data_IF_190485901254
#
_entry.id   IF_190485901254
#
_cell.length_a   1.000
_cell.length_b   1.000
_cell.length_c   1.000
_cell.angle_alpha   90.00
_cell.angle_beta   90.00
_cell.angle_gamma   90.00
#
_symmetry.space_group_name_H-M   'P 1'
#
loop_
_entity.id
_entity.type
_entity.pdbx_description
1 polymer ?
#
# COMPACT_ATOMS: atom_id res chain seq x y z
N UNK A 1 -23.74 7.80 -8.91
CA UNK A 1 -23.61 7.34 -8.02
C UNK A 1 -23.21 6.37 -9.00
N UNK A 2 -21.68 6.16 -9.51
CA UNK A 2 -21.25 5.44 -10.13
C UNK A 2 -20.86 3.64 -9.02
N UNK A 3 -20.79 3.03 -9.96
CA UNK A 3 -20.43 0.98 -9.55
C UNK A 3 -20.03 0.26 -10.30
N UNK A 4 -18.78 -0.23 -9.52
CA UNK A 4 -17.80 -1.24 -10.57
C UNK A 4 -17.64 -2.02 -9.55
N UNK A 5 -16.96 -3.48 -9.91
CA UNK A 5 -16.31 -4.34 -9.48
C UNK A 5 -15.44 -4.83 -10.12
N UNK A 6 -14.37 -5.24 -8.94
CA UNK A 6 -12.99 -6.10 -9.00
C UNK A 6 -12.77 -7.25 -8.95
N UNK A 7 -12.07 -7.87 -9.53
CA UNK A 7 -11.84 -9.60 -9.27
C UNK A 7 -10.79 -8.98 -7.88
N UNK A 8 -11.18 -10.49 -6.67
CA UNK A 8 -10.14 -10.18 -5.40
C UNK A 8 -9.94 -11.66 -4.97
N UNK A 9 -8.60 -11.56 -4.31
CA UNK A 9 -8.27 -12.67 -4.10
C UNK A 9 -8.22 -12.92 -2.71
N UNK A 10 -9.92 -13.49 -1.70
CA UNK A 10 -9.28 -13.46 0.03
C UNK A 10 -7.91 -14.09 0.81
N UNK A 11 -7.41 -15.12 0.19
CA UNK A 11 -6.26 -15.10 0.57
C UNK A 11 -4.99 -14.04 0.31
N UNK A 12 -5.06 -13.08 -0.55
CA UNK A 12 -3.86 -12.39 -0.44
C UNK A 12 -4.43 -11.43 0.06
N UNK A 13 -3.92 -11.17 1.10
CA UNK A 13 -3.95 -9.85 2.34
C UNK A 13 -3.62 -8.38 1.36
N UNK A 14 -2.50 -8.45 0.95
CA UNK A 14 -2.60 -7.34 0.88
C UNK A 14 -3.53 -6.89 -0.71
N UNK A 15 -4.58 -7.54 -1.38
CA UNK A 15 -5.27 -7.02 -2.28
C UNK A 15 -6.90 -7.19 -1.44
N UNK A 16 -6.74 -7.40 -0.20
CA UNK A 16 -7.54 -7.08 0.51
C UNK A 16 -7.55 -5.77 1.52
N UNK A 17 -6.79 -5.54 1.79
CA UNK A 17 -6.37 -4.39 2.75
C UNK A 17 -6.31 -3.42 0.85
N UNK A 18 -5.77 -3.56 -0.27
CA UNK A 18 -5.73 -2.75 -1.13
C UNK A 18 -7.14 -2.67 -1.46
N UNK A 19 -8.25 -2.86 -1.15
CA UNK A 19 -9.84 -2.73 -1.53
C UNK A 19 -10.16 -1.73 -0.76
N UNK A 20 -9.63 -1.70 0.50
CA UNK A 20 -9.73 -0.70 1.62
C UNK A 20 -9.67 0.62 1.42
N UNK A 21 -7.92 0.07 0.78
CA UNK A 21 -7.37 1.46 0.04
C UNK A 21 -8.45 2.12 -0.86
N UNK A 22 -8.66 1.28 -1.77
CA UNK A 22 -9.76 1.70 -2.79
C UNK A 22 -10.77 2.52 -2.36
N UNK A 23 -11.70 1.99 -1.23
CA UNK A 23 -13.14 2.50 -0.95
C UNK A 23 -12.26 4.19 -0.13
N UNK A 24 -11.44 3.99 0.38
CA UNK A 24 -10.97 5.15 1.28
C UNK A 24 -10.15 6.28 0.52
N UNK A 25 -9.54 6.12 -0.71
CA UNK A 25 -9.33 6.49 -2.01
C UNK A 25 -10.73 7.66 -2.72
N UNK A 26 -11.32 6.86 -2.69
CA UNK A 26 -12.76 6.94 -3.26
C UNK A 26 -13.48 8.19 -2.87
N UNK A 27 -13.46 7.31 -1.31
CA UNK A 27 -14.28 8.55 -0.64
C UNK A 27 -13.65 9.87 -0.42
N UNK A 28 -12.43 10.03 -0.55
CA UNK A 28 -11.70 11.47 -0.62
C UNK A 28 -11.88 12.57 -2.23
N UNK A 29 -11.78 11.52 -3.11
CA UNK A 29 -11.76 11.50 -4.21
C UNK A 29 -13.20 12.14 -4.94
N UNK A 30 -13.93 11.20 -4.41
CA UNK A 30 -15.56 10.94 -4.88
C UNK A 30 -16.63 11.47 -4.16
N UNK A 31 -16.28 10.89 -2.72
CA UNK A 31 -17.17 11.58 -1.31
C UNK A 31 -18.69 10.10 -1.88
N UNK A 32 -18.77 9.83 -0.63
CA UNK A 32 -20.49 9.26 -0.47
C UNK A 32 -19.89 7.65 -0.70
N UNK A 33 -18.68 7.01 -0.75
CA UNK A 33 -18.24 5.98 -1.24
C UNK A 33 -18.54 4.85 -0.54
N UNK A 34 -18.95 3.80 -0.63
CA UNK A 34 -19.41 2.39 -0.04
C UNK A 34 -18.76 1.10 -0.53
N UNK A 35 -18.09 0.43 0.04
CA UNK A 35 -17.61 -1.00 -0.46
C UNK A 35 -17.75 -2.33 0.18
N UNK A 36 -17.66 -3.65 -0.23
CA UNK A 36 -18.31 -4.99 0.14
C UNK A 36 -17.64 -5.83 -0.70
N UNK A 37 -17.45 -6.78 -0.06
CA UNK A 37 -16.94 -8.12 -0.98
C UNK A 37 -17.98 -9.23 -0.89
N UNK A 38 -18.02 -9.45 -2.21
CA UNK A 38 -18.92 -10.95 -2.87
C UNK A 38 -18.40 -11.96 -3.21
N UNK A 39 -18.63 -12.41 -2.08
CA UNK A 39 -17.96 -13.90 -2.53
C UNK A 39 -19.22 -14.98 -2.45
N UNK A 40 -20.10 -14.57 -2.93
CA UNK A 40 -21.67 -15.47 -3.19
C UNK A 40 -21.30 -16.69 -4.27
N UNK A 41 -20.11 -16.73 -5.21
CA UNK A 41 -19.48 -17.36 -5.76
C UNK A 41 -18.05 -17.57 -5.47
N UNK A 42 -17.57 -18.56 -4.87
CA UNK A 42 -16.19 -18.98 -4.57
C UNK A 42 -15.26 -18.91 -5.73
N UNK A 43 -15.62 -19.21 -6.41
CA UNK A 43 -14.87 -18.88 -8.44
C UNK A 43 -14.63 -18.08 -8.63
N UNK A 44 -15.89 -16.93 -8.49
CA UNK A 44 -15.41 -15.12 -8.86
C UNK A 44 -15.65 -14.50 -7.51
N UNK A 45 -14.73 -14.32 -6.90
CA UNK A 45 -14.79 -13.37 -5.43
C UNK A 45 -14.82 -11.61 -5.91
N UNK A 46 -15.83 -10.85 -5.96
CA UNK A 46 -15.57 -9.63 -5.96
C UNK A 46 -15.18 -8.53 -5.11
N UNK A 47 -14.66 -7.69 -5.20
CA UNK A 47 -14.83 -6.06 -4.52
C UNK A 47 -15.60 -5.20 -5.56
N UNK A 48 -16.93 -4.93 -4.68
CA UNK A 48 -17.75 -3.75 -5.28
C UNK A 48 -17.88 -2.59 -4.29
N UNK A 49 -17.99 -1.80 -5.59
CA UNK A 49 -17.20 -0.12 -4.85
C UNK A 49 -18.27 0.77 -5.59
N UNK A 50 -18.87 1.67 -4.51
CA UNK A 50 -19.93 2.86 -5.43
C UNK A 50 -19.22 4.14 -4.86
N UNK A 51 -19.68 5.22 -5.50
CA UNK A 51 -19.34 6.44 -5.09
C UNK A 51 -20.12 7.82 -5.53
N UNK A 52 -20.63 8.76 -5.55
CA UNK A 52 -20.74 9.77 -6.47
C UNK A 52 -19.84 10.10 -7.44
N UNK A 53 -20.55 10.99 -8.71
CA UNK A 53 -20.08 10.61 -9.94
C UNK A 53 -20.73 9.70 -11.00
N UNK A 54 -19.99 10.00 -11.93
CA UNK A 54 -20.84 8.81 -13.46
C UNK A 54 -19.75 7.64 -13.93
N UNK A 55 -18.32 8.10 -13.44
CA UNK A 55 -17.38 7.14 -13.80
C UNK A 55 -17.09 6.23 -13.36
N UNK A 56 -16.30 5.64 -13.49
CA UNK A 56 -15.80 4.33 -12.55
C UNK A 56 -15.11 4.53 -11.59
N UNK A 57 -15.61 4.11 -10.51
CA UNK A 57 -14.66 4.73 -9.21
C UNK A 57 -13.06 4.14 -8.81
N UNK A 58 -12.79 2.76 -9.68
CA UNK A 58 -11.09 2.53 -9.49
C UNK A 58 -10.51 3.14 -11.10
N UNK A 59 -11.34 3.31 -12.04
CA UNK A 59 -10.57 4.17 -12.90
C UNK A 59 -10.26 5.66 -12.69
N UNK A 60 -11.17 5.86 -11.53
CA UNK A 60 -10.94 7.85 -11.26
C UNK A 60 -9.89 7.69 -10.24
N UNK A 61 -9.74 6.52 -9.52
CA UNK A 61 -8.52 6.60 -8.38
C UNK A 61 -7.51 6.49 -9.43
N UNK A 62 -7.57 5.17 -9.83
CA UNK A 62 -6.16 5.06 -10.54
C UNK A 62 -5.34 6.06 -11.45
N UNK A 63 -6.67 6.85 -12.04
CA UNK A 63 -5.57 7.63 -13.05
C UNK A 63 -5.04 8.79 -11.73
N UNK A 64 -5.84 9.11 -10.69
CA UNK A 64 -5.63 10.35 -10.39
C UNK A 64 -4.21 9.53 -8.94
N UNK A 65 -3.61 8.49 -9.24
CA UNK A 65 -3.03 7.89 -8.28
C UNK A 65 -1.78 7.60 -9.04
N UNK A 66 -2.04 7.40 -10.56
CA UNK A 66 -1.25 7.40 -11.64
C UNK A 66 -0.17 8.94 -11.63
N UNK A 67 -1.44 9.88 -11.30
CA UNK A 67 -0.60 11.51 -11.90
C UNK A 67 -0.30 12.13 -10.23
N UNK A 68 -0.26 11.19 -9.31
CA UNK A 68 0.09 12.22 -8.50
C UNK A 68 1.66 12.30 -7.81
N UNK A 69 1.62 12.87 -6.65
CA UNK A 69 3.17 13.27 -6.56
C UNK A 69 2.95 13.14 -4.63
N UNK A 70 4.46 12.57 -5.07
CA UNK A 70 5.11 12.26 -3.83
C UNK A 70 6.11 13.06 -2.76
N UNK A 71 5.91 13.34 -1.96
CA UNK A 71 6.79 13.50 -0.81
C UNK A 71 7.10 13.68 0.33
N UNK A 72 8.26 13.99 0.95
CA UNK A 72 8.41 13.26 2.42
C UNK A 72 7.81 14.42 3.22
N UNK A 73 7.36 14.08 4.65
CA UNK A 73 6.95 14.89 5.62
C UNK A 73 8.10 15.12 6.86
N UNK A 74 8.78 16.34 7.15
CA UNK A 74 9.60 16.47 7.84
C UNK A 74 8.64 17.11 9.10
N UNK A 75 9.65 16.90 10.35
CA UNK A 75 8.43 17.42 11.45
C UNK A 75 9.39 18.68 11.45
N UNK A 76 8.68 19.84 11.99
CA UNK A 76 9.37 20.99 12.20
C UNK A 76 10.60 20.64 13.31
N UNK A 77 11.58 21.68 12.62
CA UNK A 77 12.78 21.65 13.25
C UNK A 77 13.81 20.30 13.21
N UNK A 78 13.53 19.91 11.69
CA UNK A 78 14.18 18.52 11.94
C UNK A 78 15.90 18.58 11.84
N UNK A 79 16.60 17.86 12.87
CA UNK A 79 17.61 18.36 13.31
C UNK A 79 18.45 17.90 11.81
N UNK A 80 18.51 17.12 10.85
CA UNK A 80 19.28 16.48 10.06
C UNK A 80 19.60 17.13 8.71
N UNK A 81 20.15 17.03 7.79
CA UNK A 81 20.11 17.27 6.22
C UNK A 81 18.78 17.00 6.04
N UNK A 82 18.35 18.33 5.52
CA UNK A 82 16.99 18.49 5.00
C UNK A 82 16.86 17.95 3.58
N UNK A 83 15.51 17.31 3.17
CA UNK A 83 15.30 17.31 2.00
C UNK A 83 14.57 18.66 1.38
N UNK A 84 15.09 19.55 0.31
CA UNK A 84 14.39 20.38 -0.25
C UNK A 84 13.51 20.29 -0.81
N UNK A 85 12.88 19.19 -0.90
CA UNK A 85 11.28 18.73 -1.21
C UNK A 85 10.13 18.57 -0.43
N UNK A 86 10.96 18.25 0.85
CA UNK A 86 10.42 17.79 1.97
C UNK A 86 9.27 18.77 2.34
N UNK A 87 8.04 18.36 3.03
CA UNK A 87 7.14 19.20 3.40
C UNK A 87 7.36 19.41 4.59
N UNK A 88 7.63 20.21 5.67
CA UNK A 88 8.05 20.67 7.21
C UNK A 88 6.34 20.41 7.48
N UNK A 89 6.24 19.86 8.64
CA UNK A 89 4.69 19.57 9.29
C UNK A 89 4.99 20.00 10.60
N UNK A 90 4.18 21.05 11.50
CA UNK A 90 4.15 21.57 13.03
C UNK A 90 3.27 20.39 13.28
N UNK A 91 2.50 19.41 13.02
CA UNK A 91 1.38 18.43 13.16
C UNK A 91 2.54 17.17 12.43
N UNK A 92 3.16 16.80 13.85
CA UNK A 92 4.01 15.22 13.16
C UNK A 92 3.44 14.28 13.64
N UNK A 93 3.16 13.15 13.53
CA UNK A 93 2.68 12.06 14.03
C UNK A 93 3.08 10.82 15.27
N UNK A 94 4.78 11.26 14.90
CA UNK A 94 5.67 10.59 15.76
C UNK A 94 6.09 11.82 16.77
N UNK A 95 7.15 11.03 17.64
CA UNK A 95 8.05 12.44 18.07
C UNK A 95 9.32 12.34 17.68
N UNK A 96 10.01 13.19 17.99
CA UNK A 96 11.17 13.31 17.16
C UNK A 96 12.57 12.40 17.48
N UNK A 97 12.28 11.81 18.72
CA UNK A 97 13.12 11.09 19.07
C UNK A 97 12.67 9.65 18.90
N UNK A 98 11.81 9.06 18.11
CA UNK A 98 11.49 7.85 17.58
C UNK A 98 12.07 7.47 16.07
N UNK A 99 12.74 9.01 15.51
CA UNK A 99 13.54 8.83 14.58
C UNK A 99 15.40 8.84 14.90
N UNK A 100 15.72 8.99 15.68
CA UNK A 100 17.18 8.68 16.43
C UNK A 100 17.90 7.48 16.81
N UNK A 101 18.42 6.89 15.77
CA UNK A 101 18.73 5.56 15.95
C UNK A 101 20.31 6.12 16.83
N UNK A 102 20.15 5.35 18.27
CA UNK A 102 21.27 5.68 19.27
C UNK A 102 21.99 4.66 18.46
N UNK A 103 22.37 3.52 17.96
CA UNK A 103 23.75 2.75 17.70
C UNK A 103 23.96 3.24 16.71
N UNK A 104 24.24 4.19 15.73
CA UNK A 104 24.32 4.98 14.44
C UNK A 104 24.72 6.64 14.89
N UNK A 105 24.21 6.90 16.36
CA UNK A 105 24.34 8.08 17.10
C UNK A 105 23.66 9.17 15.57
N UNK A 106 22.52 8.78 14.74
CA UNK A 106 22.33 10.05 13.89
C UNK A 106 20.76 9.41 13.45
N UNK A 107 20.05 10.90 13.04
CA UNK A 107 18.75 11.17 13.27
C UNK A 107 18.61 10.01 11.31
N UNK A 108 17.62 9.33 11.77
CA UNK A 108 16.99 8.62 10.28
C UNK A 108 15.86 8.85 9.33
N UNK A 109 16.05 9.13 8.53
CA UNK A 109 14.46 9.25 7.47
C UNK A 109 13.57 8.10 7.29
N UNK A 110 13.91 7.21 7.75
CA UNK A 110 13.44 5.20 7.23
C UNK A 110 12.11 5.36 7.47
N UNK A 111 11.74 6.31 8.59
CA UNK A 111 10.29 6.36 9.01
C UNK A 111 9.16 7.98 9.24
N UNK A 112 10.07 8.40 8.22
CA UNK A 112 9.34 9.78 7.69
C UNK A 112 8.29 9.17 6.96
N UNK A 113 6.99 10.02 6.91
CA UNK A 113 6.12 9.61 6.71
C UNK A 113 5.80 10.05 5.06
N UNK A 114 5.32 9.73 4.05
CA UNK A 114 4.91 10.49 3.46
C UNK A 114 3.87 11.09 2.82
N UNK A 115 3.48 11.75 1.75
CA UNK A 115 2.18 13.10 1.44
C UNK A 115 2.31 12.99 -0.06
N UNK A 116 0.73 12.05 -0.01
CA UNK A 116 0.52 12.24 -1.45
C UNK A 116 -0.05 12.90 -2.09
N UNK A 117 -0.06 14.00 -3.03
CA UNK A 117 -0.95 15.04 -3.49
C UNK A 117 -1.61 14.57 -5.05
N UNK A 118 -2.49 14.25 -5.42
CA UNK A 118 -3.61 14.61 -6.39
C UNK A 118 -3.74 15.49 -7.20
N UNK A 119 -3.00 15.51 -8.47
CA UNK A 119 -2.45 16.92 -8.69
C UNK A 119 -3.65 17.63 -10.07
N UNK A 120 -4.92 16.94 -10.45
CA UNK A 120 -5.90 17.12 -10.73
C UNK A 120 -6.41 17.65 -9.64
N UNK A 121 -7.23 16.96 -8.37
CA UNK A 121 -8.05 17.43 -7.60
C UNK A 121 -7.47 18.17 -6.00
N UNK A 122 -6.23 18.72 -6.08
CA UNK A 122 -5.84 19.50 -4.94
C UNK A 122 -6.25 18.61 -3.72
N UNK A 123 -6.68 17.24 -3.80
CA UNK A 123 -6.48 16.33 -2.40
C UNK A 123 -5.42 15.95 -1.90
N UNK A 124 -5.02 15.87 -1.18
CA UNK A 124 -3.94 14.60 -0.72
C UNK A 124 -4.29 13.79 0.47
N UNK A 125 -3.27 12.69 0.79
CA UNK A 125 -3.38 11.38 1.57
C UNK A 125 -2.08 11.34 2.16
N UNK A 126 -1.97 11.45 3.45
CA UNK A 126 -0.93 11.11 4.26
C UNK A 126 -0.59 9.50 4.89
N UNK A 127 0.48 9.24 4.71
CA UNK A 127 0.84 7.68 5.24
C UNK A 127 1.63 7.99 6.27
N UNK A 128 0.81 7.60 7.22
CA UNK A 128 2.05 7.43 8.89
C UNK A 128 1.84 6.42 9.30
N UNK A 129 1.19 5.03 8.80
CA UNK A 129 0.94 3.64 9.43
C UNK A 129 2.30 3.03 10.17
N UNK A 130 3.56 4.04 9.36
CA UNK A 130 4.69 3.37 10.04
C UNK A 130 5.53 4.05 11.18
N UNK A 131 4.68 5.22 11.57
CA UNK A 131 5.38 6.31 12.01
C UNK A 131 4.48 7.38 12.77
N UNK A 132 2.95 6.83 13.42
CA UNK A 132 2.23 7.47 14.13
C UNK A 132 2.22 7.74 15.14
N UNK A 133 3.20 7.14 15.97
CA UNK A 133 3.49 7.03 17.37
C UNK A 133 2.50 6.78 17.93
N UNK A 134 1.31 5.94 17.85
CA UNK A 134 0.19 4.95 18.61
C UNK A 134 0.40 3.94 19.08
N UNK A 135 -0.37 3.08 19.71
CA UNK A 135 0.14 2.14 20.50
C UNK A 135 -0.55 1.34 19.54
N UNK A 136 -0.88 1.85 18.44
CA UNK A 136 -1.36 0.38 17.49
C UNK A 136 0.32 -0.52 16.95
N UNK A 137 0.12 -1.84 16.58
CA UNK A 137 1.33 -2.14 16.11
C UNK A 137 2.22 -1.53 14.54
N UNK A 138 3.06 -1.57 14.75
CA UNK A 138 3.95 -0.97 13.55
C UNK A 138 4.20 -2.01 12.59
N UNK A 139 3.20 -1.57 11.57
CA UNK A 139 2.97 -2.24 10.31
C UNK A 139 3.91 -1.58 9.55
N UNK A 140 5.14 -1.33 9.42
CA UNK A 140 6.40 -1.42 8.97
C UNK A 140 7.18 -2.86 8.30
N UNK A 141 6.91 -3.10 7.00
CA UNK A 141 7.61 -4.55 6.43
C UNK A 141 8.48 -3.91 5.61
N UNK A 142 9.18 -2.85 5.52
CA UNK A 142 10.66 -2.44 4.72
C UNK A 142 11.55 -2.19 6.18
N UNK A 143 12.49 -2.40 5.45
CA UNK A 143 13.98 -2.36 5.64
C UNK A 143 15.07 -1.93 5.35
N UNK A 144 16.24 -1.62 6.53
CA UNK A 144 17.22 -0.76 5.23
C UNK A 144 17.27 0.60 5.18
N UNK A 145 18.39 1.15 4.65
CA UNK A 145 18.34 2.37 4.07
C UNK A 145 16.79 3.21 3.53
N UNK A 146 16.22 2.61 3.53
CA UNK A 146 14.70 2.85 1.95
C UNK A 146 13.37 4.13 2.81
N UNK A 147 13.00 5.05 2.46
CA UNK A 147 12.21 5.25 2.97
C UNK A 147 10.81 5.15 2.60
N UNK A 148 9.75 5.48 2.93
CA UNK A 148 8.05 5.25 2.08
C UNK A 148 8.21 6.22 1.27
N UNK A 149 8.40 7.34 1.63
CA UNK A 149 8.47 8.23 0.69
C UNK A 149 9.11 7.67 -0.91
N UNK A 150 10.33 7.07 -0.79
CA UNK A 150 11.00 6.41 -1.98
C UNK A 150 10.27 5.04 -2.76
N UNK A 151 10.14 4.18 -1.77
CA UNK A 151 9.29 3.79 -1.90
C UNK A 151 7.98 3.86 -3.01
N UNK A 152 6.84 4.68 -2.21
CA UNK A 152 6.35 5.25 -2.98
C UNK A 152 6.28 5.48 -4.14
N UNK A 153 7.01 6.19 -4.36
CA UNK A 153 7.70 7.16 -5.40
C UNK A 153 8.11 6.04 -6.57
N UNK A 154 8.42 5.22 -6.36
CA UNK A 154 9.30 3.73 -7.27
C UNK A 154 7.93 3.19 -7.50
N UNK A 155 6.85 3.15 -7.10
CA UNK A 155 5.91 2.27 -7.00
C UNK A 155 4.78 3.21 -8.25
N UNK A 156 4.35 4.56 -8.40
CA UNK A 156 3.83 5.59 -8.52
C UNK A 156 4.30 6.04 -9.97
N UNK A 157 6.22 6.11 -10.38
CA UNK A 157 6.62 6.49 -11.15
C UNK A 157 7.76 5.66 -11.72
N UNK A 158 7.18 4.64 -11.38
CA UNK A 158 8.89 3.88 -11.46
C UNK A 158 9.90 4.00 -11.18
N UNK A 159 11.35 3.72 -11.03
CA UNK A 159 12.28 3.88 -10.79
C UNK A 159 13.38 4.09 -12.30
N UNK A 160 13.64 5.23 -11.85
CA UNK A 160 14.86 5.69 -13.09
C UNK A 160 16.19 5.59 -12.50
N UNK A 161 17.41 5.49 -13.38
CA UNK A 161 18.55 5.47 -13.09
C UNK A 161 19.36 6.96 -13.00
N UNK A 162 20.62 7.82 -13.16
CA UNK A 162 20.61 8.10 -12.65
C UNK A 162 20.85 9.35 -14.31
N UNK A 163 20.49 10.76 -13.83
CA UNK A 163 20.33 11.66 -14.92
C UNK A 163 21.46 11.47 -16.23
N UNK A 164 21.64 11.21 -17.60
CA UNK A 164 22.76 11.50 -18.09
C UNK A 164 22.51 13.03 -19.25
N UNK A 165 23.61 13.22 -19.82
CA UNK A 165 23.30 14.72 -20.87
C UNK A 165 22.22 14.23 -22.12
N UNK A 166 22.15 12.78 -22.73
CA UNK A 166 21.44 12.38 -23.46
C UNK A 166 20.23 11.98 -22.65
N UNK A 167 20.02 11.74 -21.53
CA UNK A 167 18.18 11.32 -20.74
C UNK A 167 18.67 12.32 -19.40
N UNK A 168 18.19 13.75 -19.54
CA UNK A 168 17.58 14.38 -18.30
C UNK A 168 17.22 13.83 -17.27
N UNK A 169 15.97 13.16 -17.68
CA UNK A 169 15.43 12.21 -16.79
C UNK A 169 15.98 11.05 -16.01
N UNK A 170 16.87 10.92 -16.94
CA UNK A 170 17.74 9.35 -16.64
C UNK A 170 16.65 8.12 -17.07
N UNK A 171 17.13 6.85 -17.17
CA UNK A 171 16.60 6.27 -18.33
C UNK A 171 15.74 4.96 -16.83
N UNK A 172 14.76 5.14 -17.20
CA UNK A 172 13.54 4.03 -16.95
C UNK A 172 14.30 3.02 -16.54
N UNK A 173 14.52 2.28 -15.38
CA UNK A 173 15.16 0.84 -14.71
C UNK A 173 13.86 0.30 -14.41
N UNK A 174 12.87 0.46 -13.62
CA UNK A 174 11.46 -0.30 -13.70
C UNK A 174 10.47 0.42 -13.72
N UNK A 175 9.09 -0.63 -14.06
CA UNK A 175 8.09 0.20 -14.47
C UNK A 175 7.27 1.11 -12.99
N UNK A 176 6.36 1.70 -13.36
CA UNK A 176 5.25 1.49 -11.69
C UNK A 176 4.19 1.92 -12.00
N UNK A 177 3.46 2.03 -11.60
CA UNK A 177 1.67 2.58 -11.67
C UNK A 177 1.77 3.63 -12.88
N UNK A 178 2.41 4.75 -13.22
CA UNK A 178 2.26 5.60 -14.24
C UNK A 178 2.21 5.02 -15.40
N UNK A 179 3.66 4.09 -15.81
CA UNK A 179 3.43 3.63 -16.78
C UNK A 179 2.39 2.47 -17.14
N UNK A 180 1.62 1.87 -15.98
CA UNK A 180 1.01 0.61 -16.41
C UNK A 180 -0.12 1.22 -17.04
N UNK A 181 -0.70 2.44 -16.36
CA UNK A 181 -2.05 3.51 -16.80
C UNK A 181 -1.73 3.62 -18.20
N UNK A 182 -0.22 4.32 -18.14
CA UNK A 182 -0.49 4.52 -20.18
C UNK A 182 -0.39 3.59 -21.04
N UNK A 183 0.46 1.89 -20.71
CA UNK A 183 0.08 0.80 -21.44
C UNK A 183 -0.87 0.44 -21.63
N UNK A 184 -1.78 0.01 -20.58
CA UNK A 184 -3.10 -0.52 -20.66
C UNK A 184 -3.68 -0.35 -19.44
N UNK A 185 -4.43 1.05 -19.38
CA UNK A 185 -5.69 1.29 -18.84
C UNK A 185 -6.40 0.77 -18.27
N UNK A 186 -7.23 0.17 -20.07
CA UNK A 186 -8.36 -0.57 -19.28
C UNK A 186 -8.51 -2.01 -18.88
N UNK A 187 -7.40 -2.64 -19.23
CA UNK A 187 -6.60 -4.27 -18.30
C UNK A 187 -6.63 -3.78 -17.14
N UNK A 188 -5.72 -2.45 -16.29
CA UNK A 188 -6.06 -2.07 -14.86
C UNK A 188 -7.11 -1.58 -14.58
N UNK A 189 -7.94 -0.86 -15.19
CA UNK A 189 -9.26 -0.68 -14.60
C UNK A 189 -10.18 -2.51 -14.01
N UNK A 190 -10.24 -3.03 -15.02
CA UNK A 190 -11.05 -4.12 -15.33
C UNK A 190 -10.07 -5.16 -14.07
N UNK A 191 -8.78 -5.46 -13.91
CA UNK A 191 -8.47 -6.40 -13.12
C UNK A 191 -7.16 -5.43 -12.41
N UNK A 192 -7.19 -4.91 -11.61
CA UNK A 192 -5.97 -3.85 -10.80
C UNK A 192 -4.91 -4.32 -10.26
N UNK A 193 -5.44 -5.72 -9.76
CA UNK A 193 -4.61 -6.65 -8.48
C UNK A 193 -4.08 -7.54 -9.75
N UNK A 194 -4.11 -7.89 -11.01
CA UNK A 194 -3.45 -8.98 -12.02
C UNK A 194 -2.37 -8.31 -12.51
N UNK A 195 -1.87 -7.25 -12.87
CA UNK A 195 -1.02 -6.50 -13.49
C UNK A 195 0.48 -6.47 -12.23
N UNK A 196 1.60 -7.16 -12.55
CA UNK A 196 2.36 -6.92 -12.06
C UNK A 196 3.71 -6.53 -12.84
N UNK A 197 4.71 -6.23 -12.21
CA UNK A 197 6.22 -5.41 -13.30
C UNK A 197 7.33 -5.44 -11.89
N UNK A 198 8.18 -5.45 -12.29
CA UNK A 198 9.64 -5.36 -11.68
C UNK A 198 9.68 -3.95 -10.83
N UNK A 199 9.71 -3.62 -9.47
CA UNK A 199 9.78 -2.87 -8.71
C UNK A 199 11.28 -1.89 -8.21
N UNK A 200 11.41 -0.86 -8.25
CA UNK A 200 12.36 -0.50 -7.24
C UNK A 200 12.36 -0.56 -5.91
N UNK A 201 11.15 -0.47 -5.18
CA UNK A 201 11.31 -0.85 -4.09
C UNK A 201 9.75 -1.49 -3.45
N UNK A 202 9.64 -2.19 -2.59
CA UNK A 202 8.49 -2.72 -2.03
C UNK A 202 7.80 -2.86 -0.44
N UNK A 203 6.56 -2.45 -0.35
CA UNK A 203 5.95 -1.75 0.98
C UNK A 203 6.25 -3.52 1.59
N UNK A 204 6.36 -4.86 0.69
CA UNK A 204 5.78 -6.30 1.15
C UNK A 204 4.41 -6.65 1.39
N UNK A 205 3.54 -5.68 0.68
CA UNK A 205 1.78 -6.07 1.09
C UNK A 205 1.61 -7.11 0.50
N UNK A 206 2.00 -7.20 -0.90
CA UNK A 206 1.77 -8.22 -1.90
C UNK A 206 2.93 -9.99 -1.76
N UNK A 207 1.83 -10.65 -1.03
CA UNK A 207 2.89 -12.10 -0.58
C UNK A 207 3.08 -12.70 -2.03
N UNK A 208 2.50 -11.98 -3.37
CA UNK A 208 3.56 -12.81 -4.96
C UNK A 208 4.82 -12.15 -5.07
N UNK A 209 5.15 -11.17 -4.50
CA UNK A 209 6.39 -10.63 -4.43
C UNK A 209 7.73 -10.57 -3.18
N UNK A 210 6.90 -11.52 -2.18
CA UNK A 210 7.58 -12.29 -1.29
C UNK A 210 8.32 -13.63 -1.33
N UNK A 211 9.56 -13.12 -1.39
CA UNK A 211 10.44 -14.15 -1.74
C UNK A 211 10.93 -15.25 -0.37
N UNK A 212 10.61 -16.28 0.27
CA UNK A 212 10.85 -17.16 1.57
C UNK A 212 11.68 -17.70 1.16
N UNK A 213 13.42 -17.90 1.73
CA UNK A 213 14.30 -18.52 1.41
C UNK A 213 14.33 -19.92 1.15
N UNK A 214 13.26 -20.58 1.89
CA UNK A 214 12.48 -21.88 1.74
C UNK A 214 12.19 -22.48 0.31
N UNK A 215 11.60 -21.44 -0.48
CA UNK A 215 11.33 -21.72 -1.73
C UNK A 215 12.58 -22.03 -2.76
N UNK A 216 13.95 -21.75 -2.67
CA UNK A 216 14.82 -21.46 -3.61
C UNK A 216 15.92 -21.72 -3.07
N UNK A 217 16.23 -22.12 -2.11
CA UNK A 217 17.76 -22.49 -1.74
C UNK A 217 18.81 -21.69 -1.53
N UNK A 218 18.96 -20.57 -2.30
CA UNK A 218 19.64 -19.71 -2.77
C UNK A 218 19.00 -18.28 -2.18
N UNK A 219 19.79 -17.01 -2.16
CA UNK A 219 19.67 -15.60 -1.79
C UNK A 219 19.78 -15.04 -3.56
N UNK A 220 18.51 -14.26 -3.83
CA UNK A 220 18.45 -13.17 -4.94
C UNK A 220 19.83 -12.76 -4.77
N UNK A 221 20.37 -11.86 -4.28
CA UNK A 221 21.22 -11.15 -4.18
C UNK A 221 22.56 -11.94 -5.14
N UNK A 222 22.63 -13.46 -5.02
CA UNK A 222 23.35 -14.39 -5.73
C UNK A 222 23.21 -14.22 -6.99
N UNK A 223 22.33 -14.03 -7.46
CA UNK A 223 21.64 -14.06 -8.89
C UNK A 223 21.56 -12.51 -9.66
N UNK A 224 22.49 -11.90 -10.30
CA UNK A 224 22.32 -10.62 -10.59
C UNK A 224 20.95 -10.43 -11.89
N UNK A 225 19.90 -11.19 -12.10
CA UNK A 225 19.35 -11.14 -12.92
C UNK A 225 17.42 -11.54 -12.67
N UNK A 226 17.51 -11.79 -10.97
CA UNK A 226 15.85 -12.20 -10.86
C UNK A 226 15.67 -11.15 -10.08
N UNK A 227 14.46 -10.05 -11.21
CA UNK A 227 13.84 -8.84 -10.36
C UNK A 227 12.38 -9.87 -9.56
N UNK A 228 12.37 -9.08 -8.24
CA UNK A 228 10.91 -9.76 -7.85
C UNK A 228 9.98 -8.44 -8.29
N UNK A 229 8.91 -9.48 -8.66
CA UNK A 229 7.51 -9.20 -9.23
C UNK A 229 6.42 -8.82 -8.52
N UNK A 230 5.91 -7.56 -8.41
CA UNK A 230 4.60 -7.45 -7.40
C UNK A 230 4.00 -6.24 -8.39
N UNK A 231 2.44 -6.23 -7.37
CA UNK A 231 1.84 -5.49 -8.39
C UNK A 231 1.94 -4.31 -7.44
N UNK A 232 2.09 -3.03 -8.33
CA UNK A 232 2.47 -1.78 -7.55
C UNK A 232 0.59 -1.11 -7.04
N UNK A 233 -0.30 -1.39 -7.27
CA UNK A 233 -1.57 -1.10 -7.49
C UNK A 233 -1.89 -1.53 -5.76
N UNK A 234 -1.33 -3.31 -5.74
CA UNK A 234 -1.38 -3.91 -4.34
C UNK A 234 -0.96 -3.07 -3.35
N UNK A 235 0.61 -3.25 -3.40
CA UNK A 235 1.21 -2.49 -2.56
C UNK A 235 1.12 -1.36 -2.10
N UNK A 236 0.91 -0.11 -3.25
CA UNK A 236 0.23 1.00 -2.54
C UNK A 236 -1.22 1.46 -2.20
N UNK A 237 -1.87 0.79 -2.58
CA UNK A 237 -2.99 0.61 -1.65
C UNK A 237 -3.17 -0.18 -0.47
N UNK A 238 -2.79 -1.60 -0.53
CA UNK A 238 -2.66 -1.82 0.89
C UNK A 238 -2.01 -1.23 2.04
N UNK A 239 -1.35 -0.50 1.43
CA UNK A 239 -0.69 0.95 2.70
C UNK A 239 -1.58 1.61 3.09
N UNK A 240 -2.42 2.46 1.78
CA UNK A 240 -3.39 3.11 2.32
C UNK A 240 -4.56 2.62 3.04
N UNK A 241 -4.91 1.10 2.82
CA UNK A 241 -5.99 0.93 3.75
C UNK A 241 -5.64 0.88 5.16
N UNK A 242 -4.24 0.12 5.08
CA UNK A 242 -4.00 -0.29 6.28
C UNK A 242 -3.56 1.11 7.49
N UNK A 243 -3.19 2.10 6.87
CA UNK A 243 -3.43 3.49 7.49
C UNK A 243 -4.69 3.66 8.80
N UNK A 244 -5.68 3.37 7.98
CA UNK A 244 -7.41 3.45 7.98
C UNK A 244 -8.01 2.55 9.25
N UNK A 245 -7.25 1.41 9.04
CA UNK A 245 -7.71 0.09 9.80
C UNK A 245 -6.34 -0.68 9.38
N UNK A 246 -5.41 -1.04 10.82
CA UNK A 246 -4.63 -2.07 10.70
C UNK A 246 -5.20 -3.01 11.45
N UNK A 247 -4.41 -4.11 10.68
CA UNK A 247 -5.43 -5.68 10.92
C UNK A 247 -4.57 -6.12 12.59
N UNK A 248 -5.29 -7.05 13.57
CA UNK A 248 -5.34 -7.41 14.71
C UNK A 248 -3.70 -8.12 14.59
N UNK A 249 -2.60 -7.56 15.19
CA UNK A 249 -1.38 -8.74 15.10
C UNK A 249 -2.08 -9.61 17.02
N UNK A 250 -2.53 -10.55 16.85
CA UNK A 250 -2.65 -11.67 18.01
C UNK A 250 -2.31 -12.22 18.68
N UNK A 251 -0.48 -12.48 17.46
CA UNK A 251 0.73 -13.04 18.20
C UNK A 251 1.75 -12.55 17.09
N UNK A 252 3.06 -12.75 18.13
CA UNK A 252 3.95 -12.05 17.53
C UNK A 252 3.92 -12.52 15.74
N UNK A 253 3.98 -11.77 14.86
CA UNK A 253 4.16 -12.27 13.39
C UNK A 253 3.06 -12.78 12.95
N UNK A 254 1.73 -13.00 13.82
CA UNK A 254 0.50 -13.77 13.09
C UNK A 254 -0.37 -12.60 13.22
N UNK A 255 -1.21 -12.16 11.90
CA UNK A 255 -2.06 -11.15 11.99
C UNK A 255 -3.49 -12.21 11.34
N UNK A 256 -4.30 -10.91 11.81
CA UNK A 256 -5.56 -11.77 11.46
C UNK A 256 -6.68 -10.13 10.28
N UNK A 257 -7.37 -10.14 10.03
CA UNK A 257 -8.40 -9.67 8.60
C UNK A 257 -9.92 -10.81 8.60
N UNK A 258 -11.04 -9.60 8.38
CA UNK A 258 -12.13 -10.09 8.22
C UNK A 258 -12.28 -9.62 6.60
N UNK A 259 -12.61 -10.30 5.83
CA UNK A 259 -13.40 -9.95 4.76
C UNK A 259 -15.34 -9.59 5.10
N UNK A 260 -15.91 -8.61 4.74
CA UNK A 260 -17.45 -8.17 5.08
C UNK A 260 -17.73 -8.38 3.99
N UNK A 261 -18.99 -9.02 4.10
CA UNK A 261 -20.11 -8.86 2.80
C UNK A 261 -20.82 -8.08 1.98
N UNK A 262 -21.42 -6.87 3.12
CA UNK A 262 -22.03 -5.69 2.52
C UNK A 262 -21.17 -4.70 2.10
N UNK A 263 -22.35 -3.84 1.57
CA UNK A 263 -21.65 -2.45 1.24
C UNK A 263 -21.55 -1.28 2.48
N UNK A 264 -20.60 -1.52 2.52
CA UNK A 264 -20.34 -0.45 4.13
C UNK A 264 -19.74 1.05 4.02
N UNK A 265 -19.99 2.31 4.17
CA UNK A 265 -19.15 3.05 4.04
C UNK A 265 -17.85 2.63 4.78
N UNK A 266 -16.93 3.57 4.87
CA UNK A 266 -15.45 3.85 5.25
C UNK A 266 -14.92 3.18 6.59
N UNK A 267 -15.90 4.28 7.36
CA UNK A 267 -16.26 3.97 9.06
C UNK A 267 -16.68 2.91 9.43
N UNK A 268 -17.30 2.09 8.73
CA UNK A 268 -18.04 0.58 9.19
C UNK A 268 -17.08 -0.40 8.34
N UNK A 269 -16.19 -0.17 7.33
CA UNK A 269 -15.73 -1.24 6.63
C UNK A 269 -14.00 -1.26 7.35
N UNK A 270 -13.61 -0.39 7.98
CA UNK A 270 -12.50 -0.49 8.82
C UNK A 270 -12.79 -1.12 10.14
N UNK A 271 -13.54 -0.92 10.83
CA UNK A 271 -14.23 -1.63 11.80
C UNK A 271 -14.25 -3.20 11.29
N UNK A 272 -15.19 -3.51 10.52
CA UNK A 272 -15.23 -5.16 9.92
C UNK A 272 -13.85 -5.73 9.28
N UNK A 273 -12.45 -5.04 9.08
CA UNK A 273 -11.30 -5.34 8.97
C UNK A 273 -11.07 -5.92 10.15
N UNK A 274 -11.09 -4.92 10.81
CA UNK A 274 -10.39 -5.53 12.58
C UNK A 274 -11.05 -6.32 12.56
N UNK A 275 -12.41 -6.92 12.26
CA UNK A 275 -12.93 -8.11 13.06
C UNK A 275 -14.21 -7.54 14.08
N UNK A 276 -14.25 -6.17 14.29
CA UNK A 276 -15.13 -5.56 14.99
C UNK A 276 -16.94 -6.14 14.67
N UNK A 277 -17.88 -6.91 15.48
CA UNK A 277 -18.67 -7.35 15.29
C UNK A 277 -19.96 -5.91 14.64
N UNK A 278 -20.01 -5.85 13.72
CA UNK A 278 -21.21 -4.63 13.53
C UNK A 278 -22.24 -5.05 12.68
N UNK A 279 -22.32 -6.51 13.04
CA UNK A 279 -24.22 -6.88 12.20
C UNK A 279 -24.14 -7.25 10.99
N UNK A 280 -23.32 -7.76 10.15
CA UNK A 280 -22.56 -7.74 8.77
C UNK A 280 -22.19 -9.52 8.99
N UNK A 281 -22.07 -10.17 8.33
CA UNK A 281 -21.47 -11.29 7.82
C UNK A 281 -20.07 -11.20 7.43
N UNK A 282 -18.99 -11.86 8.10
CA UNK A 282 -17.82 -12.20 7.91
C UNK A 282 -17.29 -13.13 7.83
N UNK A 283 -16.09 -12.92 6.77
CA UNK A 283 -15.21 -14.18 6.79
C UNK A 283 -13.79 -13.91 7.09
N UNK A 284 -13.39 -14.88 8.49
CA UNK A 284 -12.25 -14.12 8.96
C UNK A 284 -10.71 -14.97 8.17
N UNK A 285 -10.00 -14.32 8.42
CA UNK A 285 -8.66 -14.63 8.02
C UNK A 285 -7.53 -14.66 8.65
N UNK A 286 -6.50 -15.79 8.51
CA UNK A 286 -5.25 -15.60 9.19
C UNK A 286 -3.86 -15.56 8.04
N UNK A 287 -3.03 -14.83 8.59
CA UNK A 287 -1.72 -15.15 7.65
C UNK A 287 -0.34 -14.38 8.90
N UNK A 288 0.53 -15.07 8.29
CA UNK A 288 1.92 -14.33 8.64
C UNK A 288 2.76 -13.65 8.10
N UNK A 289 4.01 -12.96 9.05
CA UNK A 289 4.50 -12.01 8.48
C UNK A 289 6.14 -12.83 8.37
N UNK A 290 6.61 -13.57 7.31
CA UNK A 290 7.91 -13.93 7.28
C UNK A 290 8.74 -12.76 7.06
N UNK A 291 10.08 -13.44 6.63
CA UNK A 291 11.12 -12.37 6.75
C UNK A 291 11.76 -12.95 5.40
N UNK A 292 12.43 -11.99 4.60
CA UNK A 292 12.59 -12.13 3.35
C UNK A 292 14.16 -10.94 3.61
N UNK A 293 15.05 -11.25 3.87
CA UNK A 293 16.60 -10.80 4.70
C UNK A 293 16.26 -9.76 5.83
N UNK A 294 16.16 -8.77 5.84
CA UNK A 294 15.71 -7.89 7.22
C UNK A 294 14.47 -7.45 7.11
N UNK A 295 13.63 -7.97 5.85
CA UNK A 295 12.36 -6.92 5.63
C UNK A 295 11.39 -8.47 6.08
N UNK A 296 10.11 -7.60 6.73
CA UNK A 296 8.89 -8.27 6.67
C UNK A 296 8.18 -8.50 5.66
N UNK A 297 7.63 -9.94 5.38
CA UNK A 297 6.70 -10.05 4.05
C UNK A 297 5.77 -10.45 4.69
N UNK A 298 4.27 -10.46 3.92
CA UNK A 298 3.44 -10.52 4.27
C UNK A 298 3.04 -12.32 3.52
N UNK A 299 2.34 -13.51 4.38
CA UNK A 299 2.25 -14.62 3.50
C UNK A 299 0.80 -14.47 3.01
N UNK A 300 0.60 -15.53 2.30
CA UNK A 300 -0.84 -15.76 1.73
C UNK A 300 -1.51 -16.25 3.04
N UNK A 301 -3.03 -15.50 3.02
CA UNK A 301 -3.68 -15.99 4.16
C UNK A 301 -4.31 -17.24 4.44
N UNK A 302 -4.76 -18.07 5.63
CA UNK A 302 -5.84 -19.64 5.58
C UNK A 302 -6.95 -18.70 6.02
N UNK A 303 -8.51 -19.05 5.73
CA UNK A 303 -9.35 -18.67 6.25
C UNK A 303 -9.31 -19.53 7.30
N UNK A 304 -10.22 -19.08 8.74
CA UNK A 304 -10.36 -19.23 10.26
C UNK A 304 -11.86 -19.96 10.02
N UNK A 305 -11.39 -21.46 10.33
CA UNK A 305 -12.60 -22.62 10.17
C UNK A 305 -13.32 -22.00 11.67
N UNK A 306 -14.58 -21.48 11.70
CA UNK A 306 -15.62 -20.74 13.08
C UNK A 306 -15.42 -22.54 13.71
#
# INVERSE_FOLDING_TARGET
MAKASIPVDLLNPGQVFACLGFLEAAEILLGKAAGGFDWSDDSDVRFRLRADGEENPFAVVLKHLAAANVTEMEPHGWPAERDPNAISSDVFPSQLADHYIKSDKKWSRTKLPCHITFNESHVSIDLYGWSDGSSRPDFKLFAGNRTGTSIAHDMLCGKRGNPTKRNPEGKLESSGLLQLWKECADELVEDPFHLTCPLGGTFNMDPRGGWVALDLGFSPNALKDVSVVSSPVVEIMAVLGVEHARPDEYETRKVRYAAWGEILPPILARAALSEVEIGVELRRFRFGLDLSGKNKVVTFAEPETE
#
